data_IF_744534017257
#
_entry.id   IF_744534017257
#
_cell.length_a   1.000
_cell.length_b   1.000
_cell.length_c   1.000
_cell.angle_alpha   90.00
_cell.angle_beta   90.00
_cell.angle_gamma   90.00
#
_symmetry.space_group_name_H-M   'P 1'
#
loop_
_entity.id
_entity.type
_entity.pdbx_description
1 polymer ?
#
# COMPACT_ATOMS: atom_id res chain seq x y z
N UNK A 1 22.79 44.87 33.49
CA UNK A 1 21.57 44.53 31.73
C UNK A 1 20.55 45.10 32.23
N UNK A 2 19.88 46.22 31.55
CA UNK A 2 19.24 46.64 31.43
C UNK A 2 17.65 46.49 31.19
N UNK A 3 16.60 46.53 31.71
CA UNK A 3 15.67 46.18 31.70
C UNK A 3 14.88 46.28 29.70
N UNK A 4 15.18 46.95 29.41
CA UNK A 4 14.87 47.32 28.24
C UNK A 4 15.89 46.64 27.14
N UNK A 5 16.91 45.92 27.52
CA UNK A 5 17.57 44.67 26.29
C UNK A 5 16.96 43.53 26.66
N UNK A 6 16.64 43.14 28.03
CA UNK A 6 15.45 42.16 28.16
C UNK A 6 14.02 42.24 27.27
N UNK A 7 13.24 43.28 27.07
CA UNK A 7 12.12 43.15 26.31
C UNK A 7 13.06 43.40 25.19
N UNK A 8 13.47 43.81 24.41
CA UNK A 8 13.91 44.31 23.17
C UNK A 8 14.15 42.50 22.43
N UNK A 9 15.26 41.59 24.11
CA UNK A 9 15.13 40.13 23.54
C UNK A 9 14.21 39.27 23.45
N UNK A 10 13.14 39.63 24.23
CA UNK A 10 11.54 38.60 24.44
C UNK A 10 11.01 38.91 23.17
N UNK A 11 10.83 40.10 22.81
CA UNK A 11 9.71 40.46 21.58
C UNK A 11 10.68 39.66 20.41
N UNK A 12 12.03 39.95 20.42
CA UNK A 12 12.78 39.05 19.13
C UNK A 12 12.56 37.51 19.02
N UNK A 13 12.49 37.44 20.65
CA UNK A 13 12.42 35.65 20.49
C UNK A 13 10.61 35.14 20.32
N UNK A 14 9.69 36.06 20.68
CA UNK A 14 8.78 36.13 20.19
C UNK A 14 8.06 35.93 18.54
N UNK A 15 8.80 37.04 18.07
CA UNK A 15 8.91 37.28 16.75
C UNK A 15 8.89 35.83 15.89
N UNK A 16 9.94 35.48 16.45
CA UNK A 16 10.90 34.27 15.56
C UNK A 16 10.03 32.94 15.82
N UNK A 17 9.41 32.84 17.29
CA UNK A 17 8.24 31.50 17.85
C UNK A 17 6.96 31.58 16.56
N UNK A 18 6.67 33.07 16.59
CA UNK A 18 5.39 33.28 15.49
C UNK A 18 5.70 32.89 14.00
N UNK A 19 6.68 33.15 13.48
CA UNK A 19 7.40 32.75 12.26
C UNK A 19 7.60 31.05 12.55
N UNK A 20 8.33 30.41 13.26
CA UNK A 20 8.17 29.25 13.16
C UNK A 20 7.45 28.63 13.22
N UNK A 21 6.21 28.59 14.18
CA UNK A 21 5.11 28.01 14.08
C UNK A 21 4.16 28.12 12.70
N UNK A 22 4.12 29.60 12.03
CA UNK A 22 3.42 29.36 10.74
C UNK A 22 4.22 28.55 9.69
N UNK A 23 5.53 28.62 9.90
CA UNK A 23 6.04 28.00 8.98
C UNK A 23 5.88 26.24 9.28
N UNK A 24 5.72 25.59 10.40
CA UNK A 24 5.13 24.18 10.07
C UNK A 24 4.05 24.17 10.19
N UNK A 25 2.90 24.70 9.86
CA UNK A 25 1.26 24.45 9.64
C UNK A 25 1.45 24.62 8.26
N UNK A 26 2.88 25.62 7.50
CA UNK A 26 2.62 25.16 5.79
C UNK A 26 2.73 24.18 5.38
N UNK A 27 4.22 23.60 6.27
CA UNK A 27 4.18 22.18 6.28
C UNK A 27 3.45 21.00 6.16
N UNK A 28 2.41 21.04 7.58
CA UNK A 28 1.92 19.83 7.69
C UNK A 28 0.73 20.32 6.74
N UNK A 29 -0.17 21.26 6.10
CA UNK A 29 -0.67 21.27 5.07
C UNK A 29 -0.25 21.15 3.93
N UNK A 30 1.12 20.80 3.63
CA UNK A 30 1.50 20.45 2.20
C UNK A 30 1.41 19.09 2.48
N UNK A 31 2.04 18.49 2.97
CA UNK A 31 2.03 16.80 3.87
C UNK A 31 0.62 16.75 3.64
N UNK A 32 -0.28 16.97 4.42
CA UNK A 32 -1.69 16.44 3.86
C UNK A 32 -2.25 16.55 3.07
N UNK A 33 -1.77 17.32 2.15
CA UNK A 33 -2.19 17.62 0.47
C UNK A 33 -1.51 16.43 -0.55
N UNK A 34 -0.45 16.27 -0.24
CA UNK A 34 0.21 15.52 -0.63
C UNK A 34 -0.30 14.15 -0.68
N UNK A 35 -0.38 13.79 1.16
CA UNK A 35 -1.25 12.28 1.15
C UNK A 35 -2.79 12.21 0.52
N UNK A 36 -2.99 13.40 0.21
CA UNK A 36 -4.54 12.91 -0.26
C UNK A 36 -4.43 13.06 -1.69
N UNK A 37 -3.31 13.06 -2.33
CA UNK A 37 -3.03 13.56 -3.74
C UNK A 37 -2.35 12.19 -3.98
N UNK A 38 -1.62 11.40 -3.18
CA UNK A 38 -1.43 10.27 -3.26
C UNK A 38 -2.19 9.02 -3.32
N UNK A 39 -3.30 8.92 -2.07
CA UNK A 39 -4.73 8.52 -1.87
C UNK A 39 -5.59 8.20 -3.32
N UNK A 40 -5.64 9.50 -3.79
CA UNK A 40 -6.43 9.90 -4.99
C UNK A 40 -5.65 9.03 -6.17
N UNK A 41 -4.29 9.18 -6.15
CA UNK A 41 -3.46 8.24 -7.23
C UNK A 41 -3.95 6.66 -7.11
N UNK A 42 -4.08 6.79 -6.01
CA UNK A 42 -3.94 4.97 -5.38
C UNK A 42 -5.42 4.91 -5.73
N UNK A 43 -6.60 5.29 -5.77
CA UNK A 43 -7.81 4.96 -5.59
C UNK A 43 -8.66 4.91 -7.31
N UNK A 44 -7.46 4.93 -8.16
CA UNK A 44 -8.07 5.24 -10.39
C UNK A 44 -7.68 4.22 -10.44
N UNK A 45 -6.14 3.17 -9.94
CA UNK A 45 -6.02 1.84 -10.44
C UNK A 45 -6.78 0.91 -9.69
N UNK A 46 -7.49 -0.02 -10.83
CA UNK A 46 -7.94 -0.90 -10.94
C UNK A 46 -6.88 -1.74 -11.16
N UNK A 47 -6.59 -2.65 -10.34
CA UNK A 47 -5.64 -3.99 -10.44
C UNK A 47 -5.92 -4.80 -12.05
N UNK A 48 -5.30 -4.98 -13.26
CA UNK A 48 -5.81 -5.70 -14.00
C UNK A 48 -5.89 -7.00 -13.82
N UNK A 49 -6.83 -7.67 -13.92
CA UNK A 49 -7.51 -8.71 -14.22
C UNK A 49 -6.36 -9.94 -13.96
N UNK A 50 -5.36 -10.81 -13.78
CA UNK A 50 -4.28 -11.29 -13.70
C UNK A 50 -4.43 -12.57 -14.88
N UNK A 51 -3.60 -12.97 -15.63
CA UNK A 51 -3.87 -13.83 -16.89
C UNK A 51 -3.46 -15.33 -16.29
N UNK A 52 -4.88 -16.29 -16.29
CA UNK A 52 -4.12 -17.83 -15.77
C UNK A 52 -2.93 -18.11 -16.04
N UNK A 53 -1.84 -18.42 -15.18
CA UNK A 53 -0.16 -19.16 -15.22
C UNK A 53 -0.92 -20.14 -16.00
N UNK A 54 0.34 -20.32 -16.58
CA UNK A 54 0.50 -21.99 -17.37
C UNK A 54 2.62 -22.25 -17.80
N UNK A 55 3.09 -22.97 -17.46
CA UNK A 55 4.25 -23.17 -17.39
C UNK A 55 5.16 -22.89 -18.85
N UNK A 56 4.49 -22.63 -19.79
CA UNK A 56 5.05 -22.65 -20.90
C UNK A 56 4.73 -21.30 -21.60
N UNK A 57 4.33 -20.23 -20.44
CA UNK A 57 4.16 -18.19 -20.42
C UNK A 57 5.43 -18.14 -20.74
N UNK A 58 4.89 -17.00 -20.60
CA UNK A 58 6.67 -15.90 -20.57
C UNK A 58 6.73 -15.08 -19.64
N UNK A 59 5.70 -15.33 -18.36
CA UNK A 59 5.55 -15.31 -16.97
C UNK A 59 5.95 -15.53 -16.15
N UNK A 60 6.55 -15.95 -15.26
CA UNK A 60 7.37 -16.39 -13.75
C UNK A 60 6.51 -17.10 -12.64
N UNK A 61 6.13 -17.92 -12.05
CA UNK A 61 5.60 -18.48 -11.02
C UNK A 61 5.65 -17.23 -10.19
N UNK A 62 7.16 -16.40 -9.63
CA UNK A 62 6.67 -15.23 -8.52
C UNK A 62 6.09 -14.44 -8.92
N UNK A 63 5.84 -13.87 -10.75
CA UNK A 63 5.82 -12.95 -10.86
C UNK A 63 4.48 -12.61 -10.99
N UNK A 64 3.64 -14.01 -11.15
CA UNK A 64 2.15 -14.08 -11.22
C UNK A 64 1.78 -14.10 -9.81
N UNK A 65 2.16 -14.42 -9.05
CA UNK A 65 1.98 -14.36 -7.44
C UNK A 65 1.64 -12.75 -6.99
N UNK A 66 2.82 -12.01 -7.60
CA UNK A 66 2.83 -10.45 -7.12
C UNK A 66 1.52 -10.04 -7.66
N UNK A 67 1.57 -10.43 -9.11
CA UNK A 67 0.22 -9.62 -9.72
C UNK A 67 -0.89 -10.23 -8.89
N UNK A 68 -0.54 -11.44 -9.09
CA UNK A 68 -2.42 -12.21 -8.24
C UNK A 68 -2.51 -11.32 -6.83
N UNK A 69 -1.33 -11.45 -5.89
CA UNK A 69 -1.65 -11.06 -4.69
C UNK A 69 -2.01 -9.25 -5.38
N UNK A 70 -1.93 -8.28 -5.75
CA UNK A 70 -2.21 -7.02 -5.57
C UNK A 70 -3.61 -7.66 -6.41
N UNK A 71 -3.90 -8.07 -6.94
CA UNK A 71 -5.58 -8.32 -7.20
C UNK A 71 -6.27 -8.82 -6.56
N UNK A 72 -6.31 -9.74 -5.67
CA UNK A 72 -6.93 -10.21 -4.60
C UNK A 72 -7.12 -9.19 -3.25
N UNK A 73 -5.94 -8.44 -2.86
CA UNK A 73 -5.81 -7.12 -2.13
C UNK A 73 -6.73 -6.08 -2.49
N UNK A 74 -7.05 -5.91 -3.76
CA UNK A 74 -8.01 -4.81 -4.50
C UNK A 74 -8.93 -5.41 -4.16
N UNK A 75 -9.37 -6.69 -4.60
CA UNK A 75 -11.00 -7.44 -4.57
C UNK A 75 -11.68 -7.37 -2.93
N UNK A 76 -10.61 -8.57 -2.42
CA UNK A 76 -11.33 -9.05 -1.20
C UNK A 76 -10.31 -7.89 -0.22
N UNK A 77 -9.87 -7.18 0.21
CA UNK A 77 -8.90 -6.61 0.91
C UNK A 77 -7.59 -7.19 1.89
N UNK A 78 -7.04 -7.14 2.56
CA UNK A 78 -5.60 -7.63 2.95
C UNK A 78 -6.04 -8.01 4.31
N UNK A 79 -7.34 -8.62 4.31
CA UNK A 79 -7.58 -9.18 6.03
C UNK A 79 -8.32 -10.82 5.34
N UNK A 80 -8.33 -10.93 4.05
CA UNK A 80 -9.17 -12.13 3.76
C UNK A 80 -8.54 -13.00 2.61
N UNK A 81 -7.24 -13.57 3.61
CA UNK A 81 -6.34 -14.55 2.97
C UNK A 81 -6.89 -15.82 2.30
N UNK A 82 -7.87 -16.45 3.19
CA UNK A 82 -8.11 -17.30 2.94
C UNK A 82 -9.76 -17.41 2.40
N UNK A 83 -10.10 -16.40 1.30
CA UNK A 83 -10.75 -16.57 0.82
C UNK A 83 -10.15 -16.24 -0.83
N UNK A 84 -8.82 -16.15 -0.98
CA UNK A 84 -7.37 -16.32 -1.86
C UNK A 84 -7.61 -17.51 -2.40
N UNK A 85 -7.44 -18.63 -1.84
CA UNK A 85 -7.26 -19.91 -1.99
C UNK A 85 -8.34 -20.45 -3.22
N UNK A 86 -9.48 -20.33 -3.01
CA UNK A 86 -10.36 -20.85 -4.12
C UNK A 86 -10.47 -19.92 -5.39
N UNK A 87 -10.08 -18.50 -5.20
CA UNK A 87 -9.61 -17.80 -6.81
C UNK A 87 -8.45 -18.13 -7.15
N UNK A 88 -7.49 -18.42 -6.78
CA UNK A 88 -5.98 -18.89 -6.88
C UNK A 88 -6.25 -20.62 -7.85
N UNK A 89 -6.60 -20.75 -7.38
CA UNK A 89 -7.04 -22.49 -8.46
C UNK A 89 -7.79 -22.16 -9.96
N UNK A 90 -8.70 -21.31 -9.92
CA UNK A 90 -9.02 -20.49 -11.46
C UNK A 90 -8.37 -20.02 -12.25
N UNK A 91 -6.86 -19.36 -11.55
CA UNK A 91 -5.92 -18.73 -12.45
C UNK A 91 -4.51 -19.57 -12.78
N UNK A 92 -4.96 -20.87 -12.19
CA UNK A 92 -3.48 -21.98 -12.36
C UNK A 92 -4.17 -22.90 -13.65
N UNK A 93 -3.31 -23.35 -14.54
CA UNK A 93 -3.58 -24.10 -15.91
C UNK A 93 -2.91 -25.31 -15.59
N UNK A 94 -3.05 -26.42 -16.60
CA UNK A 94 -2.83 -27.64 -16.54
C UNK A 94 -2.12 -28.30 -15.84
N UNK A 95 -0.57 -28.65 -15.62
CA UNK A 95 -0.14 -29.51 -14.50
C UNK A 95 -0.10 -28.58 -13.37
N UNK A 96 0.50 -27.33 -13.02
CA UNK A 96 0.06 -26.09 -11.96
C UNK A 96 -1.14 -26.75 -11.21
N UNK A 97 -1.86 -26.61 -11.92
CA UNK A 97 -3.26 -26.60 -11.41
C UNK A 97 -3.64 -27.76 -10.75
N UNK A 98 -3.48 -29.32 -11.52
CA UNK A 98 -3.11 -30.41 -11.02
C UNK A 98 -2.80 -30.31 -9.46
N UNK A 99 -1.16 -29.85 -10.09
CA UNK A 99 -0.67 -30.18 -8.26
C UNK A 99 -1.11 -29.24 -7.30
N UNK A 100 -1.90 -28.58 -7.45
CA UNK A 100 -2.39 -27.65 -6.84
C UNK A 100 -3.40 -28.51 -5.95
N UNK A 101 -4.21 -28.63 -6.82
CA UNK A 101 -5.85 -29.52 -6.39
C UNK A 101 -5.37 -30.96 -5.55
N UNK A 102 -4.10 -31.43 -5.49
CA UNK A 102 -3.76 -32.92 -5.15
C UNK A 102 -3.24 -32.09 -3.83
N UNK A 103 -2.43 -31.38 -3.09
CA UNK A 103 -1.91 -30.81 -1.93
C UNK A 103 -3.20 -30.23 -1.53
N UNK A 104 -4.22 -29.59 -2.24
CA UNK A 104 -5.08 -28.83 -1.06
C UNK A 104 -5.69 -30.06 -1.01
N UNK A 105 -6.19 -31.41 -1.44
CA UNK A 105 -7.26 -32.25 -1.30
C UNK A 105 -6.83 -33.24 -0.29
N UNK A 106 -4.87 -33.38 -0.72
CA UNK A 106 -4.61 -34.07 0.84
C UNK A 106 -4.37 -33.28 2.05
N UNK A 107 -4.44 -31.90 2.27
CA UNK A 107 -4.57 -31.43 3.72
C UNK A 107 -5.45 -31.26 4.23
N UNK A 108 -6.95 -31.56 3.48
CA UNK A 108 -8.57 -31.56 3.90
C UNK A 108 -8.28 -32.96 4.70
N UNK A 109 -7.44 -33.77 4.49
CA UNK A 109 -7.43 -34.92 5.32
C UNK A 109 -7.27 -35.19 6.75
N UNK A 110 -6.58 -34.20 7.33
CA UNK A 110 -6.25 -33.42 8.60
C UNK A 110 -6.60 -32.75 9.11
#
# INVERSE_FOLDING_TARGET
MEKAEYERMFQKLSEAVTHLTANTLKQETQINAQNAHIAALKKGKKVPEPEPFNLDGGTTLPEFFIIFEDYCTDLYGNTKKDAWSPVLKKYLEGEVQQAYIGYSTAYKKF
#
